data_IF_145933481845
#
_entry.id   IF_145933481845
#
_cell.length_a   1.000
_cell.length_b   1.000
_cell.length_c   1.000
_cell.angle_alpha   90.00
_cell.angle_beta   90.00
_cell.angle_gamma   90.00
#
_symmetry.space_group_name_H-M   'P 1'
#
loop_
_entity.id
_entity.type
_entity.pdbx_description
1 polymer ?
#
# COMPACT_ATOMS: atom_id res chain seq x y z
N UNK A 1 -1.07 -6.00 -37.29
CA UNK A 1 -0.55 -7.30 -37.59
C UNK A 1 -1.20 -8.55 -38.00
N UNK A 2 -1.52 -9.01 -37.06
CA UNK A 2 -2.63 -10.50 -37.08
C UNK A 2 -3.40 -9.84 -37.84
N UNK A 3 -4.34 -9.01 -37.50
CA UNK A 3 -5.05 -8.72 -38.73
C UNK A 3 -5.50 -8.28 -40.15
N UNK A 4 -4.26 -7.82 -40.46
CA UNK A 4 -3.18 -7.19 -41.59
C UNK A 4 -2.12 -7.99 -42.09
N UNK A 5 -1.69 -9.38 -42.19
CA UNK A 5 -0.69 -9.54 -42.39
C UNK A 5 0.05 -9.24 -43.56
N UNK A 6 -0.77 -9.56 -44.56
CA UNK A 6 -0.29 -9.08 -46.00
C UNK A 6 0.13 -7.50 -46.23
N UNK A 7 -0.56 -6.36 -45.83
CA UNK A 7 -0.57 -5.00 -45.43
C UNK A 7 1.03 -4.71 -44.89
N UNK A 8 1.16 -5.59 -43.65
CA UNK A 8 1.57 -4.87 -42.52
C UNK A 8 2.56 -5.69 -41.36
N UNK A 9 3.34 -7.05 -42.17
CA UNK A 9 4.23 -7.75 -41.28
C UNK A 9 5.04 -7.16 -40.49
N UNK A 10 5.59 -6.50 -41.05
CA UNK A 10 6.89 -6.00 -39.64
C UNK A 10 6.09 -4.63 -38.97
N UNK A 11 4.91 -4.73 -38.94
CA UNK A 11 4.29 -4.03 -37.76
C UNK A 11 3.71 -5.16 -36.15
N UNK A 12 3.86 -6.41 -37.36
CA UNK A 12 3.86 -7.77 -36.18
C UNK A 12 5.06 -8.01 -35.30
N UNK A 13 6.00 -7.90 -36.47
CA UNK A 13 7.13 -8.36 -35.88
C UNK A 13 8.08 -7.35 -34.83
N UNK A 14 7.69 -5.69 -35.20
CA UNK A 14 8.35 -5.27 -34.23
C UNK A 14 7.55 -5.32 -32.76
N UNK A 15 5.85 -5.16 -32.95
CA UNK A 15 5.19 -5.33 -31.89
C UNK A 15 5.45 -6.56 -31.01
N UNK A 16 5.44 -7.82 -31.54
CA UNK A 16 5.73 -8.83 -31.11
C UNK A 16 7.26 -9.02 -30.49
N UNK A 17 8.27 -8.50 -31.17
CA UNK A 17 9.35 -8.38 -30.17
C UNK A 17 9.26 -7.85 -29.08
N UNK A 18 8.86 -6.15 -28.80
CA UNK A 18 8.82 -5.55 -28.16
C UNK A 18 7.82 -6.36 -26.62
N UNK A 19 6.69 -6.97 -26.85
CA UNK A 19 5.83 -7.24 -26.22
C UNK A 19 7.10 -8.24 -25.34
N UNK A 20 7.15 -9.23 -26.03
CA UNK A 20 8.22 -10.50 -25.93
C UNK A 20 9.66 -9.42 -24.73
N UNK A 21 10.09 -9.21 -25.51
CA UNK A 21 11.56 -8.36 -24.46
C UNK A 21 10.52 -7.48 -23.15
N UNK A 22 9.83 -6.76 -23.43
CA UNK A 22 9.24 -6.12 -22.02
C UNK A 22 8.68 -6.77 -21.32
N UNK A 23 7.74 -8.21 -21.40
CA UNK A 23 7.41 -9.19 -20.32
C UNK A 23 8.74 -9.77 -19.50
N UNK A 24 9.97 -9.47 -19.54
CA UNK A 24 11.40 -10.29 -19.53
C UNK A 24 11.90 -9.30 -18.39
N UNK A 25 11.70 -7.94 -18.75
CA UNK A 25 12.09 -7.43 -17.61
C UNK A 25 11.49 -5.94 -17.09
N UNK A 26 10.42 -6.26 -17.42
CA UNK A 26 9.01 -5.18 -16.83
C UNK A 26 8.56 -5.89 -15.52
N UNK A 27 8.72 -7.66 -15.01
CA UNK A 27 8.66 -8.20 -14.02
C UNK A 27 9.60 -8.53 -13.28
N UNK A 28 9.79 -8.34 -11.80
CA UNK A 28 10.82 -9.03 -10.94
C UNK A 28 10.33 -10.69 -10.92
N UNK A 29 10.98 -11.25 -10.00
CA UNK A 29 10.83 -12.55 -9.78
C UNK A 29 9.96 -12.71 -8.82
N UNK A 30 9.40 -12.59 -7.99
CA UNK A 30 7.80 -12.63 -7.56
C UNK A 30 6.75 -12.18 -8.59
N UNK A 31 6.69 -11.99 -9.71
CA UNK A 31 5.64 -11.20 -10.66
C UNK A 31 5.36 -9.85 -10.73
N UNK A 32 5.88 -9.39 -9.84
CA UNK A 32 5.18 -7.78 -9.90
C UNK A 32 5.97 -6.74 -10.86
N UNK A 33 5.15 -6.05 -11.61
CA UNK A 33 5.30 -5.07 -11.98
C UNK A 33 6.65 -3.83 -11.40
N UNK A 34 7.42 -3.75 -12.31
CA UNK A 34 8.36 -2.35 -11.38
C UNK A 34 7.59 -1.29 -11.47
N UNK A 35 6.52 -0.72 -11.94
CA UNK A 35 5.62 -0.04 -10.88
C UNK A 35 5.84 0.12 -9.52
N UNK A 36 5.01 -1.16 -9.32
CA UNK A 36 5.23 -1.53 -8.03
C UNK A 36 3.66 -1.28 -7.31
N UNK A 37 2.38 -0.83 -8.27
CA UNK A 37 1.11 -0.17 -7.43
C UNK A 37 0.06 -0.72 -8.14
N UNK A 38 -0.95 -1.07 -6.98
CA UNK A 38 -1.88 -2.23 -7.95
C UNK A 38 -2.46 -2.03 -8.80
N UNK A 39 -2.92 -0.65 -9.80
CA UNK A 39 -3.45 -0.66 -10.94
C UNK A 39 -2.70 -0.53 -12.18
N UNK A 40 -1.62 -0.01 -11.96
CA UNK A 40 -0.57 0.28 -12.85
C UNK A 40 -0.19 -1.63 -13.28
N UNK A 41 0.37 -2.20 -12.19
CA UNK A 41 0.63 -3.80 -12.20
C UNK A 41 -0.36 -4.29 -13.05
N UNK A 42 -1.64 -3.88 -12.53
CA UNK A 42 -2.91 -5.04 -13.38
C UNK A 42 -2.82 -4.51 -14.44
N UNK A 43 -3.02 -3.12 -14.85
CA UNK A 43 -2.89 -2.57 -16.35
C UNK A 43 -1.77 -3.17 -17.27
N UNK A 44 -0.79 -3.76 -17.01
CA UNK A 44 0.43 -3.97 -17.21
C UNK A 44 0.60 -5.70 -17.49
N UNK A 45 0.22 -5.91 -16.68
CA UNK A 45 -0.65 -7.55 -17.15
C UNK A 45 -1.44 -7.72 -17.74
N UNK A 46 -2.53 -7.06 -17.49
CA UNK A 46 -3.36 -7.72 -18.68
C UNK A 46 -3.12 -7.44 -19.92
N UNK A 47 -2.66 -5.88 -20.38
CA UNK A 47 -1.99 -5.84 -21.63
C UNK A 47 -1.50 -6.79 -21.93
N UNK A 48 -0.02 -7.49 -21.60
CA UNK A 48 0.77 -8.31 -21.61
C UNK A 48 -0.27 -9.74 -22.08
N UNK A 49 -0.40 -10.31 -21.08
CA UNK A 49 -1.90 -11.47 -20.89
C UNK A 49 -2.32 -11.49 -22.05
N UNK A 50 -3.63 -10.25 -22.23
CA UNK A 50 -4.10 -10.41 -23.48
C UNK A 50 -3.01 -10.43 -25.13
N UNK A 51 -2.12 -10.02 -25.22
CA UNK A 51 -0.73 -10.21 -26.16
C UNK A 51 -0.74 -11.68 -26.11
N UNK A 52 -0.23 -12.37 -24.92
CA UNK A 52 -0.17 -14.03 -24.69
C UNK A 52 -1.10 -14.76 -25.73
N UNK A 53 -2.40 -14.51 -24.91
CA UNK A 53 -3.68 -15.25 -25.54
C UNK A 53 -4.17 -15.06 -27.15
N UNK A 54 -3.90 -13.85 -27.73
CA UNK A 54 -3.80 -13.35 -28.91
C UNK A 54 -2.73 -14.55 -29.95
N UNK A 55 -1.68 -14.51 -29.11
CA UNK A 55 -1.05 -15.71 -29.84
C UNK A 55 -1.23 -16.82 -29.91
N UNK A 56 -1.24 -17.49 -28.52
CA UNK A 56 -1.88 -18.40 -28.63
C UNK A 56 -2.91 -18.97 -29.49
N UNK A 57 -4.56 -17.95 -29.73
CA UNK A 57 -5.58 -17.97 -30.58
C UNK A 57 -5.34 -18.04 -31.95
N UNK A 58 -3.76 -17.76 -32.03
CA UNK A 58 -3.07 -17.37 -33.76
C UNK A 58 -2.25 -18.67 -33.65
N UNK A 59 -1.43 -19.69 -33.05
CA UNK A 59 -0.62 -20.72 -33.45
C UNK A 59 0.87 -19.87 -33.29
N UNK A 60 0.93 -18.34 -32.64
CA UNK A 60 1.89 -17.97 -33.27
C UNK A 60 2.75 -18.22 -31.91
N UNK A 61 4.18 -19.02 -31.94
CA UNK A 61 4.82 -19.11 -30.72
C UNK A 61 5.49 -18.53 -29.81
N UNK A 62 5.36 -18.64 -28.62
CA UNK A 62 5.42 -17.67 -27.26
C UNK A 62 7.01 -17.78 -26.48
N UNK A 63 8.06 -16.75 -26.19
CA UNK A 63 8.80 -17.37 -25.03
C UNK A 63 8.40 -18.03 -23.95
N UNK A 64 9.27 -19.62 -23.87
CA UNK A 64 8.95 -19.90 -22.69
C UNK A 64 8.61 -19.38 -21.41
N UNK A 65 8.94 -18.26 -20.53
CA UNK A 65 9.02 -17.34 -19.82
C UNK A 65 7.86 -16.69 -19.56
N UNK A 66 6.93 -16.75 -20.76
CA UNK A 66 5.61 -15.51 -20.81
C UNK A 66 4.75 -16.28 -19.63
N UNK A 67 4.31 -17.07 -20.43
CA UNK A 67 3.35 -17.63 -19.26
C UNK A 67 3.63 -17.74 -17.63
N UNK A 68 4.67 -18.58 -17.53
CA UNK A 68 5.37 -18.46 -16.52
C UNK A 68 5.16 -16.99 -15.34
N UNK A 69 5.66 -16.00 -16.29
CA UNK A 69 5.84 -14.77 -15.49
C UNK A 69 4.57 -13.87 -15.27
N UNK A 70 3.64 -14.33 -16.49
CA UNK A 70 2.29 -13.79 -16.54
C UNK A 70 1.59 -14.59 -15.58
N UNK A 71 1.54 -15.48 -15.07
CA UNK A 71 0.53 -16.18 -13.85
C UNK A 71 1.57 -15.54 -12.92
N UNK A 72 3.10 -15.30 -12.62
CA UNK A 72 2.55 -15.37 -11.07
C UNK A 72 2.40 -13.60 -10.99
N UNK A 73 1.83 -13.03 -11.81
CA UNK A 73 1.47 -11.39 -11.65
C UNK A 73 -0.01 -11.41 -10.92
N UNK A 74 -0.64 -12.48 -10.79
CA UNK A 74 -2.36 -12.52 -10.88
C UNK A 74 -2.01 -12.11 -9.02
N UNK A 75 -1.55 -13.20 -8.54
CA UNK A 75 -1.34 -13.07 -7.02
C UNK A 75 -0.80 -12.14 -6.16
N UNK A 76 -0.39 -11.26 -7.26
CA UNK A 76 -0.57 -9.96 -6.31
C UNK A 76 -1.20 -9.17 -5.88
N UNK A 77 -1.90 -8.87 -7.09
CA UNK A 77 -3.28 -7.79 -6.95
C UNK A 77 -4.17 -8.94 -5.97
N UNK A 78 -4.47 -10.48 -6.49
CA UNK A 78 -5.25 -11.42 -5.40
C UNK A 78 -4.55 -11.12 -3.87
N UNK A 79 -3.16 -10.90 -3.69
CA UNK A 79 -3.52 -10.69 -1.57
C UNK A 79 -3.68 -9.30 -1.47
N UNK A 80 -4.00 -8.17 -2.48
CA UNK A 80 -4.06 -6.88 -1.84
C UNK A 80 -5.45 -6.82 -1.82
N UNK A 81 -6.29 -7.69 -2.41
CA UNK A 81 -7.84 -7.59 -2.06
C UNK A 81 -7.71 -7.67 -0.72
N UNK A 82 -8.54 -6.76 -0.18
CA UNK A 82 -9.00 -6.95 1.30
C UNK A 82 -10.25 -7.19 1.72
N UNK A 83 -10.71 -7.35 2.90
CA UNK A 83 -11.76 -8.65 3.22
C UNK A 83 -13.23 -7.20 2.88
N UNK A 84 -13.38 -6.07 2.35
CA UNK A 84 -14.27 -5.78 1.72
C UNK A 84 -14.02 -5.35 0.39
N UNK A 85 -13.36 -6.38 -0.02
CA UNK A 85 -12.83 -6.76 -1.30
C UNK A 85 -12.53 -5.56 -2.29
N UNK A 86 -12.24 -4.74 -1.60
CA UNK A 86 -11.37 -3.68 -2.50
C UNK A 86 -9.98 -3.83 -2.10
N UNK A 87 -8.99 -2.91 -3.05
CA UNK A 87 -7.84 -2.90 -2.48
C UNK A 87 -6.91 -1.51 -2.23
N UNK A 88 -5.84 -1.86 -1.51
CA UNK A 88 -5.21 -0.17 -1.19
C UNK A 88 -4.72 0.89 -2.00
N UNK A 89 -4.85 1.32 -2.28
CA UNK A 89 -4.53 2.78 -2.77
C UNK A 89 -2.88 3.21 -2.79
N UNK A 90 -1.80 1.78 -2.61
CA UNK A 90 -0.26 2.15 -3.10
C UNK A 90 0.27 2.86 -3.88
N UNK A 91 0.45 3.83 -3.59
CA UNK A 91 1.27 5.37 -4.50
C UNK A 91 0.25 5.71 -5.60
N UNK A 92 0.21 5.85 -7.30
CA UNK A 92 -0.57 6.59 -7.97
C UNK A 92 -2.00 5.47 -7.98
N UNK A 93 -2.04 4.53 -7.13
CA UNK A 93 -3.31 3.64 -7.50
C UNK A 93 -4.74 4.30 -6.95
N UNK A 94 -6.37 4.24 -7.49
CA UNK A 94 -7.31 4.52 -7.53
C UNK A 94 -7.28 3.30 -6.21
N UNK A 95 -8.84 3.32 -5.44
CA UNK A 95 -9.42 2.68 -4.83
C UNK A 95 -10.03 1.50 -6.16
N UNK A 96 -9.78 0.46 -6.01
CA UNK A 96 -10.34 -0.61 -7.11
C UNK A 96 -11.12 -1.66 -6.05
N UNK A 97 -12.22 -2.46 -6.48
CA UNK A 97 -13.01 -3.05 -6.13
C UNK A 97 -13.90 -4.10 -6.68
N UNK A 98 -13.71 -5.22 -6.14
CA UNK A 98 -14.35 -6.39 -6.83
C UNK A 98 -15.71 -6.58 -6.76
N UNK A 99 -16.41 -5.76 -6.10
CA UNK A 99 -18.12 -5.00 -6.24
C UNK A 99 -18.57 -4.60 -7.52
N UNK A 100 -17.72 -3.36 -7.17
CA UNK A 100 -18.31 -2.17 -8.81
C UNK A 100 -17.18 -1.87 -9.47
N UNK A 101 -17.57 -1.63 -10.76
CA UNK A 101 -16.91 -0.70 -11.24
C UNK A 101 -15.97 0.11 -11.07
N UNK A 102 -14.53 0.36 -11.34
CA UNK A 102 -13.69 0.88 -10.69
C UNK A 102 -14.00 2.65 -10.36
N UNK A 103 -13.78 3.02 -9.02
CA UNK A 103 -14.12 4.09 -8.83
C UNK A 103 -13.61 5.51 -9.09
N UNK A 104 -14.08 5.50 -10.67
CA UNK A 104 -13.63 6.83 -11.28
C UNK A 104 -14.68 7.67 -11.39
N UNK A 105 -15.05 8.39 -10.24
CA UNK A 105 -16.30 8.33 -9.64
C UNK A 105 -16.49 10.52 -10.33
N UNK A 106 -15.54 10.81 -10.73
CA UNK A 106 -14.87 12.31 -10.33
C UNK A 106 -15.62 12.59 -12.20
N UNK A 107 -14.81 11.61 -13.23
CA UNK A 107 -15.42 12.81 -14.36
C UNK A 107 -16.27 11.91 -15.09
N UNK A 108 -17.18 11.04 -14.77
CA UNK A 108 -18.11 9.76 -15.47
C UNK A 108 -19.26 9.82 -14.00
N UNK A 109 -19.43 11.06 -13.41
CA UNK A 109 -21.05 10.87 -12.88
C UNK A 109 -21.46 11.34 -13.46
N UNK A 110 -22.48 10.03 -14.11
CA UNK A 110 -23.99 10.66 -15.44
C UNK A 110 -23.90 9.21 -16.58
N UNK A 111 -22.23 8.84 -17.00
CA UNK A 111 -21.88 8.10 -18.07
C UNK A 111 -22.60 7.17 -17.43
N UNK A 112 -23.57 6.00 -18.47
CA UNK A 112 -23.82 4.82 -18.34
C UNK A 112 -22.78 3.69 -19.05
N UNK A 113 -21.60 3.84 -17.89
CA UNK A 113 -20.46 3.04 -18.66
C UNK A 113 -20.56 1.91 -18.10
N UNK A 114 -21.21 0.95 -19.15
CA UNK A 114 -21.66 -0.38 -19.55
C UNK A 114 -20.37 -1.53 -19.05
N UNK A 115 -20.34 -2.07 -17.93
CA UNK A 115 -19.80 -3.44 -17.27
C UNK A 115 -18.74 -3.73 -18.76
N UNK A 116 -17.94 -3.80 -19.29
CA UNK A 116 -17.23 -5.06 -19.90
C UNK A 116 -16.58 -5.86 -19.77
N UNK A 117 -16.97 -6.70 -19.50
CA UNK A 117 -16.50 -8.33 -19.18
C UNK A 117 -14.68 -8.41 -19.76
N UNK A 118 -14.86 -8.37 -20.64
CA UNK A 118 -13.39 -8.39 -21.75
C UNK A 118 -12.17 -7.34 -21.15
N UNK A 119 -12.83 -6.44 -20.34
CA UNK A 119 -12.02 -5.39 -20.06
C UNK A 119 -11.26 -5.57 -19.16
N UNK A 120 -9.63 -5.87 -18.90
CA UNK A 120 -8.86 -6.87 -18.37
C UNK A 120 -8.21 -5.69 -17.08
N UNK A 121 -8.50 -4.19 -17.59
CA UNK A 121 -8.40 -3.44 -16.36
C UNK A 121 -9.48 -3.63 -15.62
N UNK A 122 -10.86 -4.19 -15.36
CA UNK A 122 -11.59 -4.51 -14.69
C UNK A 122 -10.89 -6.05 -13.49
N UNK A 123 -10.91 -5.61 -12.21
CA UNK A 123 -10.11 -7.04 -11.70
C UNK A 123 -11.18 -7.64 -11.78
N UNK A 124 -12.56 -7.67 -11.32
CA UNK A 124 -13.00 -9.23 -12.12
C UNK A 124 -12.90 -9.58 -12.92
N UNK A 125 -12.46 -9.07 -14.07
CA UNK A 125 -12.51 -9.38 -15.51
C UNK A 125 -11.22 -10.04 -15.66
N UNK A 126 -10.04 -9.41 -15.52
CA UNK A 126 -8.61 -9.76 -14.94
C UNK A 126 -8.82 -11.24 -14.51
N UNK A 127 -9.38 -11.33 -13.32
CA UNK A 127 -9.53 -13.15 -12.86
C UNK A 127 -10.27 -14.01 -13.08
N UNK A 128 -11.21 -13.66 -13.80
CA UNK A 128 -12.37 -14.82 -14.68
C UNK A 128 -11.17 -15.07 -15.91
N UNK A 129 -10.17 -14.18 -16.55
CA UNK A 129 -9.71 -14.57 -17.70
C UNK A 129 -9.11 -15.61 -17.08
N UNK A 130 -8.36 -15.58 -15.74
CA UNK A 130 -7.34 -16.59 -15.41
C UNK A 130 -8.07 -17.35 -15.10
N UNK A 131 -8.80 -17.82 -14.37
CA UNK A 131 -9.98 -18.68 -14.21
C UNK A 131 -10.40 -19.69 -15.36
N UNK A 132 -10.85 -18.76 -16.58
CA UNK A 132 -11.13 -19.39 -17.59
C UNK A 132 -9.39 -20.40 -18.25
N UNK A 133 -8.36 -19.49 -18.20
CA UNK A 133 -6.75 -20.06 -18.69
C UNK A 133 -6.38 -21.26 -17.85
N UNK A 134 -6.61 -21.20 -16.83
CA UNK A 134 -5.97 -21.92 -15.45
C UNK A 134 -6.95 -23.33 -14.73
N UNK A 135 -8.03 -22.87 -14.74
CA UNK A 135 -8.76 -23.92 -13.78
C UNK A 135 -9.00 -23.65 -12.48
N UNK A 136 -8.09 -22.67 -11.82
CA UNK A 136 -7.56 -22.45 -10.42
C UNK A 136 -9.20 -21.89 -9.79
N UNK A 137 -9.44 -22.35 -9.07
CA UNK A 137 -10.91 -21.98 -8.03
C UNK A 137 -10.63 -20.81 -6.97
N UNK A 138 -9.11 -20.67 -6.69
CA UNK A 138 -8.74 -19.08 -6.32
C UNK A 138 -9.09 -17.65 -6.68
N UNK A 139 -8.58 -17.99 -7.92
CA UNK A 139 -9.15 -16.93 -9.18
C UNK A 139 -10.78 -16.78 -9.50
N UNK A 140 -10.98 -18.37 -9.61
CA UNK A 140 -12.71 -18.31 -9.56
C UNK A 140 -13.57 -17.21 -8.28
N UNK A 141 -12.81 -17.35 -7.09
CA UNK A 141 -13.69 -16.94 -6.01
C UNK A 141 -13.14 -15.53 -5.83
N UNK A 142 -11.75 -14.84 -7.16
CA UNK A 142 -11.76 -13.14 -7.03
C UNK A 142 -12.91 -13.22 -7.88
N UNK A 143 -13.22 -13.63 -8.90
CA UNK A 143 -13.84 -12.90 -10.60
C UNK A 143 -15.14 -13.32 -9.89
N UNK A 144 -15.73 -13.60 -8.92
CA UNK A 144 -17.07 -13.79 -7.87
C UNK A 144 -17.34 -13.06 -7.24
N UNK A 145 -16.63 -12.09 -6.88
CA UNK A 145 -16.66 -11.47 -5.47
C UNK A 145 -17.02 -12.31 -4.35
N UNK A 146 -16.22 -13.55 -4.22
CA UNK A 146 -16.44 -14.46 -2.83
C UNK A 146 -17.43 -15.30 -3.15
N UNK A 147 -18.27 -14.97 -4.20
CA UNK A 147 -19.52 -15.90 -4.20
C UNK A 147 -19.52 -17.48 -4.19
N UNK A 148 -18.21 -18.21 -5.29
CA UNK A 148 -18.05 -19.14 -5.66
C UNK A 148 -16.66 -19.47 -6.03
N UNK A 149 -16.15 -20.76 -6.07
CA UNK A 149 -15.04 -20.66 -5.87
C UNK A 149 -14.42 -21.28 -4.67
N UNK A 150 -12.74 -21.34 -4.33
CA UNK A 150 -12.44 -21.43 -2.99
C UNK A 150 -11.33 -20.23 -2.65
N UNK A 151 -11.80 -19.55 -1.14
CA UNK A 151 -10.42 -18.74 -1.02
C UNK A 151 -8.97 -19.05 -1.50
N UNK A 152 -8.37 -18.23 -1.67
CA UNK A 152 -7.04 -18.64 -1.61
C UNK A 152 -6.14 -19.02 -0.43
N UNK A 153 -5.31 -20.56 -0.75
CA UNK A 153 -5.01 -21.07 0.82
C UNK A 153 -3.78 -20.11 1.35
N UNK A 154 -2.72 -19.20 0.61
CA UNK A 154 -2.17 -18.41 1.44
C UNK A 154 -2.68 -17.39 1.82
N UNK A 155 -2.33 -17.01 3.18
CA UNK A 155 -3.19 -15.67 3.84
C UNK A 155 -2.35 -14.50 4.12
N UNK A 156 -0.65 -15.29 4.05
CA UNK A 156 0.26 -13.86 3.99
C UNK A 156 1.07 -14.02 3.33
N UNK A 157 1.67 -12.62 2.74
CA UNK A 157 2.48 -12.71 1.25
C UNK A 157 3.58 -11.25 2.04
N UNK A 158 4.82 -11.84 1.26
CA UNK A 158 6.39 -10.86 1.18
C UNK A 158 6.68 -10.91 0.26
N UNK A 159 6.46 -9.78 -0.36
CA UNK A 159 7.49 -9.60 -1.63
C UNK A 159 8.43 -8.71 -1.39
N UNK A 160 9.28 -9.12 -1.41
CA UNK A 160 11.03 -8.62 -0.56
C UNK A 160 11.73 -7.44 -1.47
N UNK A 161 11.51 -7.95 -3.01
CA UNK A 161 12.12 -6.69 -4.14
C UNK A 161 10.80 -5.81 -4.21
N UNK A 162 9.33 -5.86 -4.26
CA UNK A 162 8.61 -4.66 -3.82
C UNK A 162 8.89 -4.27 -3.18
N UNK A 163 8.90 -4.71 -1.91
CA UNK A 163 9.30 -3.88 -0.10
C UNK A 163 7.28 -3.89 0.24
N UNK A 164 6.59 -5.47 0.01
CA UNK A 164 4.94 -5.27 0.03
C UNK A 164 5.18 -6.23 0.84
N UNK A 165 4.33 -6.01 2.54
CA UNK A 165 4.23 -6.94 3.04
C UNK A 165 2.68 -7.43 3.85
N UNK A 166 2.32 -8.27 3.40
CA UNK A 166 0.28 -8.39 3.62
C UNK A 166 0.18 -9.40 4.65
N UNK A 167 -0.36 -9.07 5.71
CA UNK A 167 -0.97 -10.10 6.60
C UNK A 167 -2.17 -9.87 6.84
N UNK A 168 -3.11 -11.06 7.08
CA UNK A 168 -4.60 -11.14 7.18
C UNK A 168 -4.95 -12.48 8.25
N UNK A 169 -5.80 -12.73 8.53
CA UNK A 169 -6.56 -13.75 9.17
C UNK A 169 -7.23 -14.87 8.53
N UNK A 170 -8.28 -14.06 7.33
CA UNK A 170 -8.51 -14.88 6.49
C UNK A 170 -8.84 -14.39 5.37
N UNK A 171 -10.20 -14.83 4.24
CA UNK A 171 -10.65 -13.53 3.81
C UNK A 171 -12.28 -13.62 3.38
N UNK A 172 -12.52 -14.23 4.53
CA UNK A 172 -14.15 -13.57 5.04
C UNK A 172 -14.49 -11.99 5.26
N UNK A 173 -15.43 -11.36 5.15
CA UNK A 173 -15.52 -10.05 4.70
C UNK A 173 -15.44 -9.46 6.88
N UNK A 174 -15.47 -9.99 7.50
CA UNK A 174 -15.10 -9.92 9.03
C UNK A 174 -13.39 -10.11 9.46
N UNK A 175 -12.65 -10.84 8.73
CA UNK A 175 -11.28 -10.91 8.58
C UNK A 175 -10.54 -9.29 8.78
N UNK A 176 -9.42 -10.06 9.53
CA UNK A 176 -8.46 -8.72 9.63
C UNK A 176 -7.34 -8.80 8.37
N UNK A 177 -7.09 -7.56 8.12
CA UNK A 177 -6.40 -7.05 7.19
C UNK A 177 -5.29 -6.06 7.52
N UNK A 178 -4.04 -6.19 7.62
CA UNK A 178 -3.04 -5.30 7.37
C UNK A 178 -2.12 -5.15 6.53
N UNK A 179 -1.15 -4.59 6.29
CA UNK A 179 0.21 -4.34 5.46
C UNK A 179 0.75 -3.33 5.71
N UNK A 180 1.83 -3.28 5.29
CA UNK A 180 2.62 -2.46 5.25
C UNK A 180 3.70 -2.29 3.90
N UNK A 181 4.00 -1.36 3.78
CA UNK A 181 4.98 -0.91 2.46
C UNK A 181 5.89 -0.02 2.76
N UNK A 182 7.11 -0.59 1.83
CA UNK A 182 8.57 0.07 2.11
C UNK A 182 8.94 -0.30 0.55
N UNK A 183 8.05 0.77 -0.43
CA UNK A 183 9.02 0.89 -1.75
C UNK A 183 10.39 0.56 -1.71
N UNK A 184 11.18 -0.30 -2.49
CA UNK A 184 12.54 0.06 -2.52
C UNK A 184 12.96 0.60 -3.38
N UNK A 185 12.63 1.78 -3.84
CA UNK A 185 13.41 2.47 -5.26
C UNK A 185 15.31 2.87 -5.49
N UNK A 186 15.73 1.79 -6.48
CA UNK A 186 17.35 1.68 -6.55
C UNK A 186 17.74 3.09 -7.33
N UNK A 187 18.86 3.64 -6.80
CA UNK A 187 19.31 4.69 -7.47
C UNK A 187 19.17 4.47 -9.40
N UNK A 188 18.53 5.55 -9.67
CA UNK A 188 18.14 5.80 -11.02
C UNK A 188 16.78 5.26 -11.89
N UNK A 189 16.10 4.20 -10.98
CA UNK A 189 15.15 3.63 -11.02
C UNK A 189 14.00 5.01 -10.64
N UNK A 190 13.45 5.08 -12.02
CA UNK A 190 12.23 6.16 -12.22
C UNK A 190 10.72 5.11 -11.99
N UNK A 191 9.94 5.27 -10.61
CA UNK A 191 9.19 5.02 -10.52
C UNK A 191 7.94 6.11 -10.48
N UNK A 192 7.54 6.52 -11.72
CA UNK A 192 6.74 7.83 -12.04
C UNK A 192 5.61 7.58 -11.14
N UNK A 193 4.90 6.32 -10.42
CA UNK A 193 4.11 6.59 -9.82
C UNK A 193 3.88 6.13 -7.99
N UNK A 194 4.92 6.23 -7.54
CA UNK A 194 5.70 6.26 -6.37
C UNK A 194 5.35 7.28 -5.61
N UNK A 195 5.25 7.05 -3.98
CA UNK A 195 4.54 8.53 -2.90
C UNK A 195 6.03 8.06 -2.40
N UNK A 196 5.72 9.29 -1.14
CA UNK A 196 7.12 9.18 -0.05
C UNK A 196 6.26 8.52 1.32
N UNK A 197 6.11 7.45 0.41
CA UNK A 197 5.23 6.26 1.63
C UNK A 197 5.86 5.35 2.09
N UNK A 198 7.07 5.07 2.52
CA UNK A 198 8.43 3.96 3.27
C UNK A 198 7.87 4.33 4.33
N UNK A 199 7.05 2.74 4.92
CA UNK A 199 6.72 2.61 6.32
C UNK A 199 5.28 2.77 6.60
N UNK A 200 4.36 2.87 5.47
CA UNK A 200 3.75 3.15 5.25
C UNK A 200 2.83 1.51 5.62
N UNK A 201 1.62 1.80 6.97
CA UNK A 201 0.42 0.83 7.13
C UNK A 201 -1.01 1.32 7.34
N UNK A 202 -1.47 0.17 6.65
CA UNK A 202 -2.97 0.27 6.28
C UNK A 202 -3.27 -0.99 7.35
N UNK A 203 -4.58 -0.48 8.04
CA UNK A 203 -4.96 -1.88 8.58
C UNK A 203 -6.88 -1.64 8.64
N UNK A 204 -7.32 -2.62 8.28
CA UNK A 204 -8.67 -3.06 7.90
C UNK A 204 -8.95 -4.16 8.93
N UNK A 205 -10.06 -3.73 9.59
CA UNK A 205 -10.59 -4.88 10.61
C UNK A 205 -12.06 -5.13 10.41
N UNK A 206 -12.57 -6.24 10.90
CA UNK A 206 -14.07 -6.46 10.93
C UNK A 206 -14.96 -5.31 10.13
N UNK A 207 -14.43 -5.85 8.87
CA UNK A 207 -15.42 -5.23 7.70
C UNK A 207 -15.02 -3.68 7.06
N UNK A 208 -14.54 -2.95 7.73
CA UNK A 208 -14.11 -1.70 7.81
C UNK A 208 -12.45 -1.28 7.64
N UNK A 209 -12.06 -0.30 6.97
CA UNK A 209 -10.77 0.41 7.26
C UNK A 209 -10.76 1.29 8.04
N UNK A 210 -9.61 0.97 9.22
CA UNK A 210 -9.29 1.89 9.91
C UNK A 210 -8.59 2.89 9.77
N UNK A 211 -7.20 2.42 9.62
CA UNK A 211 -6.23 3.59 9.23
C UNK A 211 -5.92 3.12 7.21
N UNK A 212 -5.83 4.22 6.89
CA UNK A 212 -5.79 4.52 5.27
C UNK A 212 -5.15 4.83 4.34
N UNK A 213 -4.68 4.80 3.46
CA UNK A 213 -4.39 5.22 2.56
C UNK A 213 -4.78 6.90 1.92
N UNK A 214 -4.16 8.02 1.96
CA UNK A 214 -5.14 8.99 0.97
C UNK A 214 -5.11 9.06 -0.41
N UNK A 215 -4.33 8.39 -1.09
CA UNK A 215 -4.38 8.59 -2.64
C UNK A 215 -3.64 8.93 -3.26
N UNK A 216 -3.83 9.57 -4.26
CA UNK A 216 -3.04 10.34 -5.39
C UNK A 216 -3.74 11.58 -5.80
N UNK A 217 -4.76 11.79 -5.82
CA UNK A 217 -6.16 13.02 -6.46
C UNK A 217 -5.59 13.24 -7.68
N UNK A 218 -4.89 13.57 -8.18
CA UNK A 218 -4.08 14.20 -9.89
C UNK A 218 -2.88 13.75 -10.04
N UNK A 219 -2.92 13.99 -11.64
CA UNK A 219 -1.23 14.10 -11.71
C UNK A 219 -0.77 14.95 -11.63
N UNK A 220 -1.30 15.82 -12.60
CA UNK A 220 -0.06 16.83 -12.93
C UNK A 220 -1.81 17.99 -13.27
N UNK A 221 -1.56 19.47 -12.58
CA UNK A 221 -2.11 20.44 -13.00
C UNK A 221 -1.40 21.62 -12.58
N UNK A 222 -1.33 22.34 -13.25
CA UNK A 222 -0.22 23.40 -13.20
C UNK A 222 -1.21 24.77 -11.69
N UNK A 223 -2.64 24.65 -11.83
CA UNK A 223 -3.25 25.04 -10.57
C UNK A 223 -3.64 24.48 -9.49
N UNK A 224 -3.18 22.95 -9.37
CA UNK A 224 -3.30 21.89 -8.32
C UNK A 224 -2.33 21.11 -7.64
N UNK A 225 -1.08 22.31 -8.13
CA UNK A 225 0.42 21.97 -7.68
C UNK A 225 0.69 21.37 -6.17
N UNK A 226 -0.04 22.04 -5.34
CA UNK A 226 0.39 21.65 -3.78
C UNK A 226 -0.68 20.56 -3.36
N UNK A 227 -1.93 20.61 -3.98
CA UNK A 227 -2.75 19.15 -3.51
C UNK A 227 -1.79 17.91 -4.10
N UNK A 228 -1.59 17.86 -5.13
CA UNK A 228 -0.14 17.12 -5.84
C UNK A 228 1.05 16.85 -4.93
N UNK A 229 1.50 17.77 -4.30
CA UNK A 229 2.60 17.35 -3.32
C UNK A 229 2.26 17.00 -2.23
N UNK A 230 0.82 17.70 -1.39
CA UNK A 230 0.44 16.82 -0.79
C UNK A 230 0.01 15.54 -0.78
N UNK A 231 -0.44 15.07 -1.88
CA UNK A 231 -0.42 13.18 -2.05
C UNK A 231 0.70 12.65 -2.34
N UNK A 232 1.56 13.20 -2.73
CA UNK A 232 2.87 12.08 -2.77
C UNK A 232 3.75 12.38 -1.62
N UNK A 233 3.58 13.41 -0.52
CA UNK A 233 4.18 13.81 0.45
C UNK A 233 3.87 12.80 1.50
N UNK A 234 4.91 12.29 2.36
CA UNK A 234 4.93 11.51 3.93
C UNK A 234 3.55 12.12 4.61
N UNK A 235 3.49 13.15 4.70
CA UNK A 235 2.14 13.93 5.59
C UNK A 235 1.10 13.67 5.15
N UNK A 236 0.92 12.98 3.54
CA UNK A 236 -0.64 12.02 3.50
C UNK A 236 -0.28 10.76 3.54
N UNK A 237 0.45 9.93 4.51
CA UNK A 237 0.39 8.04 4.53
C UNK A 237 1.26 8.34 6.03
N UNK A 238 0.16 7.40 6.47
CA UNK A 238 0.84 6.88 8.14
C UNK A 238 2.03 6.60 8.20
N UNK A 239 3.05 7.51 8.01
CA UNK A 239 4.63 7.03 8.16
C UNK A 239 5.25 8.12 8.93
N UNK A 240 6.33 8.13 9.13
CA UNK A 240 7.19 9.09 9.87
C UNK A 240 7.22 10.28 8.62
N UNK A 241 8.02 11.55 8.82
CA UNK A 241 8.48 12.67 8.38
C UNK A 241 9.41 13.71 9.06
N UNK A 242 9.98 13.98 8.69
CA UNK A 242 10.95 14.90 9.77
C UNK A 242 11.66 16.20 8.64
N UNK A 243 11.80 17.36 9.56
CA UNK A 243 11.85 18.92 9.01
C UNK A 243 11.69 18.77 8.20
N UNK A 244 10.30 18.46 7.62
CA UNK A 244 9.78 19.22 6.41
C UNK A 244 10.75 18.36 5.26
N UNK A 245 11.64 17.56 5.35
CA UNK A 245 12.12 16.87 4.03
C UNK A 245 11.29 15.29 3.49
N UNK A 246 10.80 15.10 2.67
CA UNK A 246 10.57 14.03 1.59
C UNK A 246 11.85 12.73 1.55
N UNK A 247 11.33 11.42 2.18
CA UNK A 247 12.17 10.57 2.07
C UNK A 247 13.03 10.03 0.78
N UNK A 248 14.05 10.44 0.52
CA UNK A 248 15.12 10.26 -0.23
C UNK A 248 15.00 11.15 -1.07
N UNK A 249 14.13 12.21 -1.41
CA UNK A 249 14.32 13.30 -2.24
C UNK A 249 15.38 14.42 -1.59
N UNK A 250 16.53 15.34 -2.81
CA UNK A 250 16.97 16.76 -2.58
C UNK A 250 16.15 17.72 -2.97
N UNK A 251 15.57 18.79 -2.08
CA UNK A 251 14.83 19.90 -2.63
C UNK A 251 15.51 20.58 -4.58
N UNK A 252 14.07 20.39 -5.03
CA UNK A 252 14.29 20.95 -6.90
C UNK A 252 14.95 19.62 -7.49
N UNK A 253 15.29 18.36 -6.93
CA UNK A 253 15.95 17.45 -8.13
C UNK A 253 14.56 16.19 -7.72
N UNK A 254 14.43 15.93 -8.62
CA UNK A 254 13.74 14.57 -8.72
C UNK A 254 14.34 13.22 -8.52
N UNK A 255 13.92 12.56 -7.06
CA UNK A 255 14.15 11.28 -6.58
C UNK A 255 15.90 11.04 -6.63
N UNK A 256 16.58 11.76 -6.47
CA UNK A 256 18.33 11.44 -6.72
C UNK A 256 19.06 10.05 -5.69
N UNK A 257 18.18 9.88 -4.62
CA UNK A 257 18.83 8.63 -3.93
C UNK A 257 17.32 7.64 -3.48
N UNK A 258 18.32 6.41 -3.88
CA UNK A 258 17.30 5.19 -3.37
C UNK A 258 16.66 5.50 -1.92
N UNK A 259 15.91 4.90 -1.51
CA UNK A 259 15.09 4.70 -0.10
C UNK A 259 15.48 3.09 -0.46
N UNK A 260 16.12 2.30 0.84
CA UNK A 260 16.56 0.84 0.99
C UNK A 260 15.60 0.54 2.37
N UNK A 261 14.70 -0.90 1.91
CA UNK A 261 14.22 -1.21 2.52
C UNK A 261 14.13 -2.43 3.65
N UNK A 262 14.50 -2.78 4.36
CA UNK A 262 15.29 -4.18 5.25
C UNK A 262 13.95 -4.57 6.12
N UNK A 263 13.77 -5.80 5.62
CA UNK A 263 12.69 -6.74 6.24
C UNK A 263 13.20 -7.81 7.48
N UNK A 264 13.47 -7.23 8.95
CA UNK A 264 13.68 -8.07 9.42
C UNK A 264 12.65 -8.96 10.17
N UNK A 265 11.64 -8.95 10.42
CA UNK A 265 10.82 -10.10 11.07
C UNK A 265 9.44 -9.96 10.00
N UNK A 266 9.04 -11.37 9.66
CA UNK A 266 7.70 -11.43 9.09
C UNK A 266 7.38 -12.71 9.52
N UNK A 267 6.24 -12.81 10.55
CA UNK A 267 6.33 -13.83 11.35
C UNK A 267 4.82 -13.94 11.72
N UNK A 268 4.28 -15.27 11.85
CA UNK A 268 2.72 -15.66 12.47
C UNK A 268 2.94 -16.96 13.54
N UNK A 269 2.04 -16.43 14.44
CA UNK A 269 1.65 -17.64 15.45
C UNK A 269 0.26 -17.45 15.82
N UNK A 270 -0.14 -18.22 16.81
CA UNK A 270 -1.12 -18.15 18.09
C UNK A 270 -1.26 -16.94 18.58
N UNK A 271 -0.40 -16.19 19.12
CA UNK A 271 -0.35 -15.19 20.01
C UNK A 271 -0.32 -13.82 19.01
N UNK A 272 0.49 -13.58 18.08
CA UNK A 272 0.19 -12.10 17.07
C UNK A 272 1.00 -12.50 15.41
N UNK A 273 0.51 -12.02 15.20
CA UNK A 273 1.06 -11.37 13.26
C UNK A 273 1.77 -10.47 13.56
N UNK A 274 3.45 -10.24 12.73
CA UNK A 274 4.31 -9.07 12.84
C UNK A 274 4.91 -8.89 11.51
N UNK A 275 5.13 -7.79 11.10
CA UNK A 275 6.02 -6.86 10.28
C UNK A 275 7.11 -6.07 11.20
N UNK A 276 8.01 -6.37 10.99
CA UNK A 276 9.01 -5.40 11.24
C UNK A 276 9.81 -5.20 10.09
N UNK A 277 10.13 -4.00 9.59
CA UNK A 277 10.89 -3.42 8.66
C UNK A 277 12.33 -1.86 9.41
N UNK A 278 13.15 -1.64 8.65
CA UNK A 278 13.33 -0.37 8.67
C UNK A 278 13.89 0.46 7.27
N UNK A 279 14.37 1.60 7.27
CA UNK A 279 14.51 2.04 5.69
C UNK A 279 15.65 2.96 6.46
N UNK A 280 16.79 3.50 4.97
CA UNK A 280 17.12 4.72 5.03
C UNK A 280 16.74 6.30 4.32
N UNK A 281 15.30 6.45 4.43
CA UNK A 281 14.92 7.61 3.79
C UNK A 281 15.17 8.85 4.14
N UNK A 282 16.11 8.81 5.14
CA UNK A 282 16.57 10.09 5.81
C UNK A 282 18.27 10.24 6.06
N UNK A 283 19.19 9.25 5.67
CA UNK A 283 20.26 8.86 5.46
C UNK A 283 21.34 9.93 4.49
N UNK A 284 20.17 10.97 4.41
CA UNK A 284 20.94 12.07 3.26
C UNK A 284 20.85 13.27 4.22
N UNK A 285 20.53 13.02 5.15
CA UNK A 285 20.35 14.64 6.19
C UNK A 285 22.18 14.79 6.72
N UNK A 286 22.16 16.14 6.88
CA UNK A 286 23.60 16.44 7.50
C UNK A 286 23.49 15.50 9.11
N UNK A 287 22.30 15.51 9.89
CA UNK A 287 22.58 14.44 11.06
C UNK A 287 21.57 13.22 10.09
N UNK A 288 22.13 12.44 10.09
CA UNK A 288 21.43 11.32 9.32
C UNK A 288 20.82 10.37 10.39
N UNK A 289 19.29 10.16 9.56
CA UNK A 289 18.38 9.78 10.44
C UNK A 289 17.74 8.70 9.87
N UNK A 290 17.76 7.07 10.99
CA UNK A 290 17.23 6.11 10.31
C UNK A 290 15.79 5.51 11.10
N UNK A 291 14.97 4.56 10.34
CA UNK A 291 13.54 4.93 10.57
C UNK A 291 13.31 2.97 10.35
N UNK A 292 13.06 2.79 12.11
CA UNK A 292 12.59 1.18 12.11
C UNK A 292 10.83 1.07 12.34
N UNK A 293 10.26 0.52 12.04
CA UNK A 293 9.27 -0.28 12.11
C UNK A 293 8.50 -1.54 12.55
N UNK A 294 8.00 -1.53 13.82
CA UNK A 294 7.33 -2.56 13.83
C UNK A 294 5.67 -2.51 14.02
N UNK A 295 5.08 -3.76 13.20
CA UNK A 295 3.08 -3.67 13.31
C UNK A 295 3.25 -5.21 13.76
N UNK A 296 2.60 -4.93 15.04
CA UNK A 296 1.96 -6.34 15.38
C UNK A 296 0.64 -6.30 15.59
N UNK A 297 -0.16 -7.40 15.39
CA UNK A 297 -1.16 -7.71 15.25
C UNK A 297 -1.41 -8.82 16.63
N UNK A 298 -2.29 -8.40 17.70
CA UNK A 298 -2.41 -9.19 18.69
C UNK A 298 -4.01 -9.67 18.47
N UNK A 299 -4.14 -10.83 18.79
CA UNK A 299 -6.06 -11.15 19.27
C UNK A 299 -6.78 -9.98 19.44
N UNK A 300 -7.90 -10.24 18.70
CA UNK A 300 -9.04 -9.30 19.38
C UNK A 300 -9.15 -7.58 18.11
N UNK A 301 -8.45 -7.80 17.37
CA UNK A 301 -7.82 -6.85 16.75
C UNK A 301 -6.69 -5.70 17.56
N UNK A 302 -6.10 -5.60 18.03
CA UNK A 302 -5.09 -5.03 18.97
C UNK A 302 -4.06 -4.61 18.08
N UNK A 303 -3.99 -3.93 17.88
CA UNK A 303 -2.38 -3.27 16.59
C UNK A 303 -1.05 -2.75 17.97
N UNK A 304 -0.36 -3.05 17.91
CA UNK A 304 0.96 -1.87 18.57
C UNK A 304 1.74 -1.61 16.98
N UNK A 305 2.27 -0.92 17.01
CA UNK A 305 3.13 0.09 15.71
C UNK A 305 4.31 0.62 16.92
N UNK A 306 5.43 0.12 16.40
CA UNK A 306 6.48 0.60 17.34
C UNK A 306 7.30 1.03 16.38
N UNK A 307 7.61 2.25 16.70
CA UNK A 307 8.69 3.75 15.75
C UNK A 307 9.93 3.54 16.66
N UNK A 308 10.97 3.21 15.82
CA UNK A 308 11.96 3.25 16.36
C UNK A 308 12.59 4.62 15.37
N UNK A 309 12.93 5.95 15.81
CA UNK A 309 14.57 6.79 14.70
C UNK A 309 14.89 6.97 15.83
N UNK A 310 16.51 6.82 14.97
CA UNK A 310 18.04 6.48 15.49
C UNK A 310 18.46 7.45 14.49
N UNK A 311 20.38 7.95 14.78
CA UNK A 311 20.96 8.34 14.32
C UNK A 311 22.40 8.65 14.59
N UNK A 312 22.71 10.12 13.85
CA UNK A 312 23.59 10.90 14.90
C UNK A 312 23.20 11.46 15.87
N UNK A 313 22.03 11.79 16.02
CA UNK A 313 21.60 12.43 17.28
C UNK A 313 22.34 13.53 17.76
N UNK A 314 23.13 14.69 17.08
CA UNK A 314 23.49 15.84 17.24
C UNK A 314 22.66 17.23 17.18
N UNK A 315 21.52 17.22 16.36
CA UNK A 315 20.81 18.26 15.92
C UNK A 315 19.26 17.98 16.75
N UNK A 316 18.68 18.96 16.65
CA UNK A 316 17.02 19.02 16.92
C UNK A 316 16.69 18.61 15.81
N UNK A 317 15.82 17.97 15.92
CA UNK A 317 14.38 17.78 14.73
C UNK A 317 12.83 18.04 15.13
N UNK A 318 12.16 17.94 13.90
CA UNK A 318 10.86 18.36 14.18
C UNK A 318 10.56 16.47 13.76
N UNK A 319 10.01 16.14 14.29
CA UNK A 319 9.66 14.05 14.11
C UNK A 319 8.40 14.49 14.00
N UNK A 320 8.00 13.90 13.39
CA UNK A 320 6.21 14.05 13.15
C UNK A 320 5.88 12.33 12.65
N UNK A 321 4.83 11.66 13.67
CA UNK A 321 4.62 10.38 12.51
C UNK A 321 2.45 10.96 12.50
N UNK A 322 2.06 10.38 10.78
CA UNK A 322 1.06 10.43 10.96
C UNK A 322 -0.13 9.62 10.74
N UNK A 323 -0.90 10.06 11.26
CA UNK A 323 -2.09 8.38 11.06
C UNK A 323 -3.30 9.13 10.24
N UNK A 324 -3.92 8.59 9.27
CA UNK A 324 -5.09 8.94 8.14
C UNK A 324 -5.68 7.83 8.86
N UNK A 325 -7.38 8.40 9.33
CA UNK A 325 -7.96 7.62 9.70
C UNK A 325 -9.28 7.48 8.83
N UNK A 326 -10.11 6.34 8.55
CA UNK A 326 -11.04 6.23 7.13
C UNK A 326 -11.84 7.38 7.74
N UNK A 327 -13.02 7.58 6.94
CA UNK A 327 -14.36 7.65 6.97
C UNK A 327 -14.96 7.25 8.66
N UNK A 328 -14.93 8.72 9.83
CA UNK A 328 -15.17 8.52 10.95
C UNK A 328 -15.10 9.95 11.81
N UNK A 329 -15.13 9.74 12.90
CA UNK A 329 -15.03 11.18 14.11
C UNK A 329 -13.70 10.16 14.79
N UNK A 330 -13.03 11.64 14.98
CA UNK A 330 -11.37 11.16 15.80
C UNK A 330 -11.48 12.16 16.68
N UNK A 331 -11.56 12.27 18.09
CA UNK A 331 -12.01 13.16 19.13
C UNK A 331 -10.50 12.68 19.96
N UNK A 332 -9.95 13.48 21.52
CA UNK A 332 -8.92 13.02 22.00
C UNK A 332 -7.54 14.22 22.28
N UNK A 333 -6.63 13.62 23.19
CA UNK A 333 -5.51 14.73 23.76
C UNK A 333 -5.06 13.71 24.04
N UNK A 334 -3.46 14.27 24.57
CA UNK A 334 -2.94 14.08 26.14
C UNK A 334 -2.61 12.43 25.31
N UNK A 335 -2.35 12.13 23.86
CA UNK A 335 -2.04 10.77 23.29
C UNK A 335 -2.74 9.88 23.57
N UNK A 336 -4.09 10.09 24.02
CA UNK A 336 -5.25 8.98 23.77
C UNK A 336 -6.40 9.54 23.06
N UNK A 337 -6.64 8.96 21.89
CA UNK A 337 -7.83 9.01 20.61
C UNK A 337 -8.77 8.06 20.35
N UNK A 338 -10.12 8.57 20.50
CA UNK A 338 -11.10 7.71 20.26
C UNK A 338 -11.44 7.58 18.76
N UNK A 339 -11.76 6.83 18.26
CA UNK A 339 -12.35 6.77 16.89
C UNK A 339 -13.44 6.11 16.44
N UNK A 340 -14.36 6.99 16.32
CA UNK A 340 -15.69 6.15 15.75
C UNK A 340 -15.70 6.16 14.30
N UNK A 341 -16.02 4.48 13.68
CA UNK A 341 -16.25 4.63 12.19
C UNK A 341 -17.46 5.28 11.69
N UNK A 342 -17.49 5.24 10.39
CA UNK A 342 -19.07 5.15 9.82
C UNK A 342 -20.05 4.00 10.51
N UNK A 343 -19.11 2.81 10.31
CA UNK A 343 -20.25 1.81 11.04
C UNK A 343 -20.36 1.49 12.58
N UNK A 344 -20.66 3.00 12.96
CA UNK A 344 -20.33 2.97 14.43
C UNK A 344 -19.44 1.72 15.31
N UNK A 345 -18.36 2.08 14.88
CA UNK A 345 -17.31 0.77 15.51
C UNK A 345 -16.77 1.91 16.43
N UNK A 346 -16.13 1.21 17.28
CA UNK A 346 -15.43 2.19 18.24
C UNK A 346 -14.21 2.09 18.39
N UNK A 347 -13.30 2.64 18.27
CA UNK A 347 -11.68 2.34 18.48
C UNK A 347 -11.19 3.40 18.98
N UNK A 348 -10.16 2.32 19.99
CA UNK A 348 -9.05 3.82 20.90
C UNK A 348 -7.65 3.26 20.56
N UNK A 349 -6.92 4.78 19.83
CA UNK A 349 -5.74 4.93 19.46
C UNK A 349 -4.57 5.79 20.70
N UNK A 350 -3.92 5.29 21.43
CA UNK A 350 -2.96 5.51 22.34
C UNK A 350 -1.45 5.69 21.78
N UNK A 351 -0.98 6.95 21.83
CA UNK A 351 0.66 6.90 21.22
C UNK A 351 1.35 7.61 22.47
N UNK A 352 2.14 7.39 22.82
CA UNK A 352 3.25 7.78 23.49
C UNK A 352 4.61 7.46 23.21
N UNK A 353 6.05 8.31 23.67
CA UNK A 353 7.06 7.94 23.46
C UNK A 353 7.80 8.11 24.73
N UNK A 354 8.91 8.03 24.81
CA UNK A 354 9.97 7.69 25.53
C UNK A 354 10.47 9.56 25.99
N UNK A 355 10.14 10.43 25.18
CA UNK A 355 9.79 12.25 24.84
C UNK A 355 8.59 12.58 24.66
N UNK A 356 8.69 13.96 25.06
CA UNK A 356 7.34 14.28 24.87
C UNK A 356 6.77 15.21 23.73
N UNK A 357 5.73 14.61 23.55
CA UNK A 357 4.56 14.52 22.18
C UNK A 357 3.65 15.52 22.54
N UNK A 358 3.52 16.64 21.06
CA UNK A 358 2.55 17.37 20.75
C UNK A 358 1.69 16.84 19.97
N UNK A 359 0.15 16.66 19.93
CA UNK A 359 -0.24 16.47 19.21
C UNK A 359 -1.75 17.44 18.43
N UNK A 360 -1.95 17.25 17.00
CA UNK A 360 -2.51 17.90 16.26
C UNK A 360 -4.05 17.08 15.55
N UNK A 361 -5.34 17.58 15.41
CA UNK A 361 -5.91 16.43 14.49
C UNK A 361 -6.54 17.30 13.22
N UNK A 362 -6.46 17.07 12.68
CA UNK A 362 -6.56 17.44 11.29
C UNK A 362 -7.75 17.11 10.43
N UNK A 363 -8.46 17.96 9.73
CA UNK A 363 -9.71 17.12 9.05
C UNK A 363 -10.06 17.97 7.78
N UNK A 364 -9.68 18.30 6.79
CA UNK A 364 -9.94 18.66 5.21
C UNK A 364 -9.65 19.94 5.71
N UNK A 365 -8.26 19.76 6.22
CA UNK A 365 -7.33 21.35 5.95
C UNK A 365 -6.93 21.89 5.26
N UNK A 366 -6.78 23.13 4.65
CA UNK A 366 -6.62 23.66 3.18
C UNK A 366 -5.16 24.09 3.80
N UNK A 367 -4.95 24.58 4.94
CA UNK A 367 -3.56 25.52 5.19
C UNK A 367 -3.38 25.00 6.96
N UNK A 368 -2.61 24.26 6.94
CA UNK A 368 -1.39 23.33 5.96
C UNK A 368 -2.60 22.44 5.39
N UNK A 369 -2.32 21.88 4.20
CA UNK A 369 -3.16 20.92 3.80
C UNK A 369 -3.11 19.57 4.72
N UNK A 370 -3.93 19.36 4.85
CA UNK A 370 -3.52 17.74 5.75
C UNK A 370 -5.38 17.42 5.81
N UNK A 371 -5.71 15.91 6.50
CA UNK A 371 -6.73 15.21 6.46
C UNK A 371 -7.59 15.04 5.41
N UNK A 372 -7.24 14.27 3.95
CA UNK A 372 -7.78 14.24 3.08
C UNK A 372 -7.48 13.09 2.39
N UNK A 373 -8.58 12.16 2.14
CA UNK A 373 -8.83 11.09 0.70
C UNK A 373 -8.98 11.12 -0.40
N UNK A 374 -8.35 10.47 -1.13
CA UNK A 374 -8.78 10.37 -2.67
C UNK A 374 -9.46 9.04 -3.41
N UNK A 375 -10.08 8.46 -3.51
CA UNK A 375 -10.43 6.90 -4.20
C UNK A 375 -10.38 7.34 -5.50
N UNK A 376 -10.32 8.32 -6.22
CA UNK A 376 -10.19 8.54 -7.75
C UNK A 376 -10.00 9.73 -8.78
N UNK A 377 -9.68 10.07 -9.47
CA UNK A 377 -9.00 11.07 -10.11
C UNK A 377 -9.97 12.56 -9.86
N UNK A 378 -9.07 13.22 -9.45
CA UNK A 378 -10.07 14.62 -8.99
C UNK A 378 -11.16 14.95 -8.01
N UNK A 379 -11.35 13.59 -7.54
CA UNK A 379 -11.76 13.54 -6.43
C UNK A 379 -11.01 13.45 -4.48
N UNK A 380 -11.90 14.23 -4.07
CA UNK A 380 -11.14 14.27 -2.45
C UNK A 380 -12.55 14.88 -1.45
N UNK A 381 -12.25 14.02 -0.44
CA UNK A 381 -13.06 14.35 1.26
C UNK A 381 -12.42 14.49 2.15
N UNK A 382 -12.57 15.41 3.48
CA UNK A 382 -12.30 14.92 4.58
C UNK A 382 -12.12 14.24 5.18
N UNK A 383 -11.21 13.67 5.92
CA UNK A 383 -11.03 12.57 6.63
C UNK A 383 -10.06 12.89 8.12
N UNK A 384 -10.43 12.21 9.15
CA UNK A 384 -9.41 12.73 10.33
C UNK A 384 -7.86 11.94 10.13
N UNK A 385 -7.01 13.43 10.23
CA UNK A 385 -5.61 12.45 10.45
C UNK A 385 -5.17 13.30 11.77
N UNK A 386 -4.56 12.13 12.41
CA UNK A 386 -3.37 12.24 13.89
C UNK A 386 -2.37 12.83 13.32
N UNK A 387 -1.72 13.69 13.96
CA UNK A 387 -0.08 14.22 14.39
C UNK A 387 0.18 13.74 15.47
N UNK A 388 1.12 13.02 15.65
CA UNK A 388 1.90 12.92 17.01
C UNK A 388 3.90 13.52 16.58
N UNK A 389 3.81 14.82 17.45
CA UNK A 389 4.82 15.29 17.39
C UNK A 389 5.67 15.45 18.30
N UNK A 390 7.41 15.11 17.97
CA UNK A 390 8.68 15.83 18.94
C UNK A 390 9.06 16.74 18.06
N UNK A 391 9.62 17.75 18.86
CA UNK A 391 10.42 18.35 18.39
C UNK A 391 11.88 18.60 19.99
N UNK A 392 13.41 18.08 18.72
CA UNK A 392 14.07 17.96 19.49
C UNK A 392 15.08 16.74 19.31
N UNK A 393 16.27 15.97 20.04
CA UNK A 393 17.15 15.50 19.66
C UNK A 393 16.95 13.59 19.24
N UNK A 394 16.86 13.00 18.46
CA UNK A 394 16.86 11.73 18.34
C UNK A 394 17.91 10.82 19.28
N UNK A 395 17.97 9.67 19.55
CA UNK A 395 16.93 8.81 19.13
C UNK A 395 15.29 9.13 20.33
N UNK A 396 14.54 8.75 19.50
CA UNK A 396 12.88 8.33 20.17
C UNK A 396 12.48 7.15 19.89
N UNK A 397 11.45 6.54 20.33
CA UNK A 397 10.69 5.12 20.76
C UNK A 397 9.11 6.08 20.83
N UNK A 398 8.78 5.79 19.69
CA UNK A 398 7.26 5.71 20.19
C UNK A 398 6.76 4.36 19.57
N UNK A 399 5.47 4.24 20.78
CA UNK A 399 4.65 3.07 20.80
C UNK A 399 3.34 3.57 20.51
N UNK A 400 2.29 3.13 19.92
CA UNK A 400 1.45 3.12 19.09
C UNK A 400 0.19 2.41 19.60
N UNK A 401 -0.76 2.22 20.32
CA UNK A 401 -1.57 0.68 20.30
C UNK A 401 -3.17 1.87 19.39
N UNK A 402 -3.49 0.92 18.83
CA UNK A 402 -4.90 0.92 18.16
C UNK A 402 -5.60 -0.63 18.81
N UNK A 403 -7.08 0.13 19.35
CA UNK A 403 -7.64 -1.50 19.60
C UNK A 403 -9.05 -0.96 19.77
N UNK A 404 -9.53 -1.92 19.58
CA UNK A 404 -11.40 -1.75 19.91
C UNK A 404 -11.95 -1.60 20.89
N UNK A 405 -12.82 -0.12 21.03
CA UNK A 405 -13.23 0.64 22.80
C UNK A 405 -13.64 -0.69 23.66
N UNK A 406 -12.90 -0.77 24.87
CA UNK A 406 -13.30 -1.35 25.85
C UNK A 406 -12.39 -2.87 25.92
N UNK A 407 -11.37 -2.97 25.12
CA UNK A 407 -9.96 -4.04 25.12
C UNK A 407 -9.38 -3.33 26.05
N UNK A 408 -8.65 -4.27 26.49
CA UNK A 408 -7.05 -3.76 27.61
C UNK A 408 -6.40 -3.67 27.06
N UNK A 409 -6.27 -2.82 26.48
CA UNK A 409 -4.87 -1.65 25.25
C UNK A 409 -3.77 -1.60 26.66
N UNK A 410 -3.68 -1.63 27.85
CA UNK A 410 -2.88 -1.26 28.56
C UNK A 410 -1.75 -2.62 28.45
N UNK A 411 -2.49 -3.74 28.95
CA UNK A 411 -2.09 -5.32 28.50
C UNK A 411 -1.11 -5.31 27.63
N UNK A 412 -1.44 -4.78 26.21
CA UNK A 412 -1.11 -4.83 25.04
C UNK A 412 0.69 -4.05 25.47
N UNK A 413 0.60 -3.19 25.72
CA UNK A 413 2.14 -2.07 25.83
C UNK A 413 2.91 -3.00 26.68
N UNK A 414 2.57 -3.72 27.59
CA UNK A 414 3.26 -4.51 28.54
C UNK A 414 3.63 -5.70 27.78
N UNK A 415 2.95 -5.79 27.25
CA UNK A 415 3.73 -7.53 26.12
C UNK A 415 4.40 -7.13 25.06
N UNK A 416 4.25 -5.69 24.49
CA UNK A 416 5.04 -5.71 23.43
C UNK A 416 6.43 -4.80 24.18
N UNK A 417 6.87 -4.80 24.83
CA UNK A 417 8.22 -4.56 25.66
C UNK A 417 8.43 -5.26 26.71
N UNK A 418 7.78 -6.22 26.72
CA UNK A 418 8.48 -7.31 27.46
C UNK A 418 8.81 -8.96 26.75
N UNK A 419 8.44 -9.15 25.73
CA UNK A 419 8.49 -10.18 24.43
C UNK A 419 9.07 -10.24 23.12
N UNK A 420 8.85 -9.03 22.96
CA UNK A 420 9.86 -8.58 21.51
C UNK A 420 10.99 -7.99 21.96
N UNK A 421 11.85 -8.03 22.84
CA UNK A 421 12.88 -7.79 23.23
C UNK A 421 13.81 -8.89 22.50
N UNK A 422 14.74 -8.24 21.67
CA UNK A 422 15.62 -8.76 20.00
C UNK A 422 15.77 -10.51 20.31
N UNK A 423 15.45 -11.02 19.43
CA UNK A 423 16.17 -12.57 18.74
C UNK A 423 17.39 -12.17 19.11
N UNK A 424 18.07 -12.83 20.47
CA UNK A 424 19.42 -13.38 20.94
C UNK A 424 19.37 -13.86 19.71
N UNK A 425 21.17 -13.22 19.01
CA UNK A 425 22.25 -13.51 18.23
C UNK A 425 22.57 -14.96 18.74
N UNK A 426 22.48 -15.94 17.98
CA UNK A 426 23.11 -17.12 18.28
C UNK A 426 24.61 -16.57 18.12
N UNK A 427 25.21 -17.10 18.63
CA UNK A 427 26.79 -16.86 18.89
C UNK A 427 27.94 -17.75 17.90
#
# INVERSE_FOLDING_TARGET
>A
GILFPEIKSDWFMTGYRRVMQEVKYSFDNDGIHMERTPIYHMVAAGVYFQCYRLCKLNDIPVPPYMEPTLEKSAPFIMSLVKPDLSTPMIGDADRDDLTTRRCDTSLYEGMNLTFDPYDLNEMRAYFRTWYEETGREDFRFMATAGKEGTPPAQRNYKYIPAGIYVMRTGWGPEDSYFHVHGIQLERGEVSSHSHNDTGHVEIHAKGEDILTDSGRYIYNSSCWKDWRHYFLSAKAHNTLYVDDHEMGTVPGVTRTRGVRTYLHAFEENEQYQLIDISHNGYDFMDDPMFHRRRVVRLPDDVYVIEDRVTGICREEHDIRLYYNFAFGHLDGENGKFDYTSQKERRYTMTVQADKKLDFEILEGSEDPIGGWISYGYAWRKPIPQLIAKHSGKAPIHFITVLAPAGTRAEAAINLSLIHISEPTRPE
#
